data_IF_579853343097
#
_entry.id   IF_579853343097
#
_cell.length_a   1.000
_cell.length_b   1.000
_cell.length_c   1.000
_cell.angle_alpha   90.00
_cell.angle_beta   90.00
_cell.angle_gamma   90.00
#
_symmetry.space_group_name_H-M   'P 1'
#
loop_
_entity.id
_entity.type
_entity.pdbx_description
1 polymer ?
#
# COMPACT_ATOMS: atom_id res chain seq x y z
N UNK A 1 12.53 14.63 -16.05
CA UNK A 1 13.80 14.56 -15.36
C UNK A 1 13.26 14.71 -13.80
N UNK A 2 12.63 15.81 -13.36
CA UNK A 2 12.48 16.17 -12.20
C UNK A 2 11.37 15.17 -11.73
N UNK A 3 10.39 14.79 -12.48
CA UNK A 3 9.17 13.53 -11.99
C UNK A 3 10.05 12.40 -11.79
N UNK A 4 11.03 11.82 -12.82
CA UNK A 4 11.76 10.62 -12.31
C UNK A 4 12.80 10.79 -11.22
N UNK A 5 13.19 11.77 -10.97
CA UNK A 5 14.41 12.19 -9.71
C UNK A 5 13.10 11.87 -8.31
N UNK A 6 11.82 12.64 -8.57
CA UNK A 6 10.37 12.71 -7.26
C UNK A 6 10.29 11.00 -7.13
N UNK A 7 10.03 10.17 -8.18
CA UNK A 7 9.51 8.90 -7.83
C UNK A 7 10.63 8.21 -7.66
N UNK A 8 11.81 8.26 -8.07
CA UNK A 8 12.79 7.19 -7.42
C UNK A 8 12.93 7.88 -5.71
N UNK A 9 13.29 8.93 -5.40
CA UNK A 9 13.01 9.26 -4.01
C UNK A 9 11.93 8.62 -2.83
N UNK A 10 10.76 8.92 -3.27
CA UNK A 10 9.01 8.29 -2.96
C UNK A 10 9.77 6.71 -3.03
N UNK A 11 10.48 6.06 -3.82
CA UNK A 11 10.29 4.56 -3.84
C UNK A 11 11.49 4.05 -3.04
N UNK A 12 12.20 4.89 -2.70
CA UNK A 12 13.78 4.98 -1.69
C UNK A 12 12.90 5.16 -0.38
N UNK A 13 12.22 5.93 0.02
CA UNK A 13 11.61 6.16 1.23
C UNK A 13 10.60 5.12 1.39
N UNK A 14 9.63 4.95 0.55
CA UNK A 14 8.87 3.67 0.50
C UNK A 14 9.69 2.67 1.06
N UNK A 15 10.95 2.16 0.57
CA UNK A 15 11.59 0.73 0.39
C UNK A 15 12.22 1.07 2.43
N UNK A 16 12.82 2.06 2.63
CA UNK A 16 13.20 2.08 4.30
C UNK A 16 12.03 2.06 4.82
N UNK A 17 10.57 2.55 4.91
CA UNK A 17 9.90 3.12 5.57
C UNK A 17 9.19 1.24 5.94
N UNK A 18 9.09 0.53 4.78
CA UNK A 18 8.49 -0.66 4.49
C UNK A 18 10.19 -1.65 5.48
N UNK A 19 11.08 -1.16 5.50
CA UNK A 19 12.34 -2.14 6.90
C UNK A 19 11.73 -1.71 7.92
N UNK A 20 11.41 -0.17 8.34
CA UNK A 20 10.87 -0.01 9.19
C UNK A 20 9.84 -0.70 10.02
N UNK A 21 8.74 -0.87 9.17
CA UNK A 21 7.58 -2.01 9.49
C UNK A 21 7.75 -3.21 9.97
N UNK A 22 8.82 -3.60 8.73
CA UNK A 22 9.23 -5.30 9.18
C UNK A 22 10.01 -5.18 10.43
N UNK A 23 10.82 -4.06 10.64
CA UNK A 23 11.30 -4.40 12.07
C UNK A 23 10.56 -4.13 13.37
N UNK A 24 9.08 -3.02 13.32
CA UNK A 24 8.48 -3.05 14.17
C UNK A 24 8.01 -4.49 14.36
N UNK A 25 7.62 -4.89 13.47
CA UNK A 25 6.94 -6.13 13.00
C UNK A 25 7.55 -7.77 13.85
N UNK A 26 8.91 -7.58 13.53
CA UNK A 26 9.48 -8.75 14.38
C UNK A 26 9.83 -8.54 15.78
N UNK A 27 9.79 -7.14 16.35
CA UNK A 27 9.82 -6.46 18.01
C UNK A 27 8.56 -6.52 18.37
N UNK A 28 7.58 -7.43 17.41
CA UNK A 28 6.48 -7.59 18.12
C UNK A 28 5.13 -5.95 18.39
N UNK A 29 5.91 -5.19 18.05
CA UNK A 29 4.98 -3.78 17.69
C UNK A 29 4.16 -3.43 17.20
N UNK A 30 3.08 -4.04 16.77
CA UNK A 30 2.49 -3.80 15.77
C UNK A 30 1.52 -2.83 15.51
N UNK A 31 1.79 -2.05 16.59
CA UNK A 31 0.83 -0.28 16.48
C UNK A 31 1.67 -0.06 16.21
N UNK A 32 3.28 -0.12 16.32
CA UNK A 32 4.11 1.12 15.76
C UNK A 32 3.86 1.27 13.97
N UNK A 33 3.77 -0.25 13.61
CA UNK A 33 4.01 -1.09 12.40
C UNK A 33 2.79 -0.13 11.53
N UNK A 34 1.30 -0.72 12.61
CA UNK A 34 0.92 0.08 11.67
C UNK A 34 0.57 1.45 11.32
N UNK A 35 0.84 2.30 12.46
CA UNK A 35 0.88 3.76 12.54
C UNK A 35 1.92 3.91 11.30
N UNK A 36 2.85 3.53 10.52
CA UNK A 36 3.90 3.86 10.19
C UNK A 36 2.90 3.17 8.67
N UNK A 37 2.56 2.56 8.74
CA UNK A 37 1.50 2.38 7.38
C UNK A 37 0.54 3.24 6.67
N UNK A 38 0.00 3.68 7.90
CA UNK A 38 -1.12 5.13 7.75
C UNK A 38 -0.38 5.84 7.42
N UNK A 39 0.94 6.52 7.73
CA UNK A 39 1.79 7.62 7.32
C UNK A 39 1.77 7.64 5.86
N UNK A 40 2.38 6.26 5.36
CA UNK A 40 2.52 6.61 4.11
C UNK A 40 1.55 6.33 3.82
N UNK A 41 0.37 5.95 3.53
CA UNK A 41 -0.71 5.95 3.07
C UNK A 41 -1.07 7.18 2.85
N UNK A 42 -1.33 8.02 3.94
CA UNK A 42 -1.59 10.05 3.94
C UNK A 42 -0.89 10.22 2.84
N UNK A 43 0.69 10.18 3.29
CA UNK A 43 1.72 10.42 1.83
C UNK A 43 1.54 10.14 0.41
N UNK A 44 1.04 8.90 0.53
CA UNK A 44 0.82 8.36 -1.54
C UNK A 44 -0.54 8.71 -1.74
N UNK A 45 -1.56 8.26 -0.74
CA UNK A 45 -3.02 8.73 -1.29
C UNK A 45 -3.98 9.53 -0.74
N UNK A 46 -3.08 10.34 0.76
CA UNK A 46 -3.91 11.32 1.24
C UNK A 46 -5.01 11.15 2.36
N UNK A 47 -4.96 9.47 2.67
CA UNK A 47 -5.86 9.19 3.38
C UNK A 47 -5.43 7.67 4.26
N UNK A 48 -5.96 7.03 5.45
CA UNK A 48 -5.30 6.01 5.86
C UNK A 48 -5.80 5.19 5.61
N UNK A 49 -5.50 3.47 6.33
CA UNK A 49 -5.82 2.93 5.58
C UNK A 49 -7.30 2.08 5.96
N UNK A 50 -7.72 2.29 7.03
CA UNK A 50 -9.09 2.75 7.42
C UNK A 50 -10.31 3.12 6.22
N UNK A 51 -9.60 4.38 5.67
CA UNK A 51 -10.55 4.59 4.68
C UNK A 51 -10.33 3.79 3.07
N UNK A 52 -9.50 3.65 3.14
CA UNK A 52 -8.55 2.67 1.81
C UNK A 52 -9.93 1.56 2.26
N UNK A 53 -9.92 0.50 3.10
CA UNK A 53 -10.59 -0.76 3.20
C UNK A 53 -12.33 -0.09 2.83
N UNK A 54 -12.84 0.78 3.88
CA UNK A 54 -13.97 1.51 3.52
C UNK A 54 -14.41 1.46 2.16
N UNK A 55 -13.56 1.87 1.00
CA UNK A 55 -14.30 2.57 -0.09
C UNK A 55 -14.14 1.39 -1.12
N UNK A 56 -14.92 1.51 -2.19
CA UNK A 56 -14.99 0.29 -3.66
C UNK A 56 -13.19 0.37 -3.85
N UNK A 57 -13.20 -0.85 -4.47
CA UNK A 57 -12.26 -0.85 -5.73
C UNK A 57 -12.03 -0.07 -6.56
N UNK A 58 -13.40 0.53 -6.98
CA UNK A 58 -13.64 1.59 -8.59
C UNK A 58 -12.52 2.66 -7.79
N UNK A 59 -13.27 2.93 -6.44
CA UNK A 59 -12.88 4.17 -5.66
C UNK A 59 -11.46 4.61 -5.84
N UNK A 60 -11.06 3.12 -5.11
CA UNK A 60 -9.40 2.93 -5.05
C UNK A 60 -8.33 3.39 -5.87
N UNK A 61 -9.21 2.38 -7.37
CA UNK A 61 -8.48 2.38 -8.67
C UNK A 61 -8.49 4.30 -9.16
N UNK A 62 -9.60 5.01 -8.85
CA UNK A 62 -9.78 6.49 -9.49
C UNK A 62 -8.95 7.09 -8.46
N UNK A 63 -8.38 6.90 -7.71
CA UNK A 63 -7.94 7.30 -6.35
C UNK A 63 -5.60 7.39 -7.24
N UNK A 64 -5.77 6.35 -8.20
CA UNK A 64 -4.42 5.80 -8.45
C UNK A 64 -4.55 5.88 -9.81
N UNK A 65 -5.40 6.73 -10.19
CA UNK A 65 -5.68 7.18 -11.72
C UNK A 65 -4.85 9.13 -12.13
N UNK A 66 -4.38 9.46 -13.01
CA UNK A 66 -4.16 10.79 -13.11
C UNK A 66 -4.51 10.75 -14.52
N UNK A 67 -5.29 11.63 -14.91
CA UNK A 67 -5.16 11.75 -16.60
C UNK A 67 -5.29 10.48 -17.30
N UNK A 68 -6.75 9.82 -16.68
CA UNK A 68 -6.61 8.14 -17.23
C UNK A 68 -5.65 7.48 -17.18
N UNK A 69 -4.66 7.41 -16.44
CA UNK A 69 -3.68 6.43 -16.87
C UNK A 69 -3.47 6.38 -15.32
N UNK A 70 -3.39 4.84 -14.88
CA UNK A 70 -3.10 4.83 -13.55
C UNK A 70 -1.54 4.45 -13.44
N UNK A 71 -1.40 5.49 -12.09
CA UNK A 71 -0.35 5.57 -11.61
C UNK A 71 0.11 3.91 -11.03
N UNK A 72 1.17 3.29 -11.80
CA UNK A 72 1.52 2.21 -11.49
C UNK A 72 2.86 1.98 -10.38
N UNK A 73 3.41 3.07 -10.25
CA UNK A 73 4.48 3.24 -9.54
C UNK A 73 3.81 3.19 -7.81
N UNK A 74 2.35 4.37 -7.74
CA UNK A 74 2.04 4.41 -6.68
C UNK A 74 1.25 3.32 -6.24
N UNK A 75 0.80 2.18 -7.14
CA UNK A 75 -0.35 1.47 -7.20
C UNK A 75 0.48 0.27 -6.80
N UNK A 76 1.29 -0.16 -7.30
CA UNK A 76 2.65 -0.94 -6.55
C UNK A 76 2.99 -0.65 -5.16
N UNK A 77 3.11 0.52 -4.77
CA UNK A 77 3.56 0.73 -3.31
C UNK A 77 2.61 0.29 -2.61
N UNK A 78 1.22 0.77 -2.82
CA UNK A 78 0.35 0.76 -1.92
C UNK A 78 -0.49 -0.99 -1.98
N UNK A 79 0.10 -1.62 -3.30
CA UNK A 79 0.09 -3.28 -2.79
C UNK A 79 0.63 -3.97 -1.98
N UNK A 80 1.51 -2.84 -1.76
CA UNK A 80 3.10 -3.51 -0.74
C UNK A 80 2.81 -3.59 0.35
N UNK A 81 2.20 -1.97 0.83
CA UNK A 81 1.79 -1.34 2.05
C UNK A 81 0.66 -2.56 2.86
N UNK A 82 -0.35 -2.67 1.71
CA UNK A 82 -1.55 -3.78 2.32
C UNK A 82 -0.99 -4.75 2.25
N UNK A 83 -0.10 -5.10 1.71
CA UNK A 83 0.44 -6.97 1.96
C UNK A 83 1.19 -6.86 3.79
N UNK A 84 1.86 -6.00 3.85
CA UNK A 84 2.11 -6.00 5.04
C UNK A 84 1.52 -5.66 6.19
N UNK A 85 0.38 -4.77 5.97
CA UNK A 85 -0.67 -4.64 7.06
C UNK A 85 -1.51 -6.09 7.15
N UNK A 86 -1.52 -6.86 6.28
CA UNK A 86 -1.94 -8.21 6.25
C UNK A 86 -1.21 -9.24 6.85
N UNK A 87 0.04 -9.05 6.57
CA UNK A 87 1.16 -10.01 7.56
C UNK A 87 1.25 -9.65 8.80
N UNK A 88 0.64 -8.41 9.16
CA UNK A 88 1.27 -8.10 10.95
C UNK A 88 -0.15 -8.65 11.33
N UNK A 89 -1.64 -8.31 10.62
CA UNK A 89 -2.95 -8.67 11.13
C UNK A 89 -3.09 -10.11 11.51
N UNK A 90 -2.13 -11.26 10.49
CA UNK A 90 -2.06 -12.47 11.08
C UNK A 90 -1.53 -13.00 12.10
N UNK A 91 -0.27 -12.07 12.25
CA UNK A 91 0.46 -12.21 13.22
C UNK A 91 -0.44 -12.10 14.37
N UNK A 92 -1.18 -11.06 14.46
CA UNK A 92 -1.84 -10.72 15.53
C UNK A 92 -2.74 -11.81 15.87
N UNK A 93 -3.44 -12.48 14.59
CA UNK A 93 -4.07 -13.42 15.24
C UNK A 93 -5.84 -13.29 14.80
N UNK A 94 -5.49 -12.21 13.73
CA UNK A 94 -6.99 -11.42 13.03
C UNK A 94 -7.23 -11.74 11.51
N UNK A 95 -7.44 -12.93 11.31
CA UNK A 95 -7.45 -13.53 10.10
C UNK A 95 -8.58 -12.98 8.79
N UNK A 96 -9.40 -12.21 9.75
CA UNK A 96 -10.28 -11.79 8.63
C UNK A 96 -10.03 -10.61 7.87
N UNK A 97 -9.18 -9.35 8.89
CA UNK A 97 -8.34 -7.94 8.66
C UNK A 97 -7.40 -8.62 8.11
N UNK A 98 -6.66 -9.64 8.36
CA UNK A 98 -5.75 -9.84 7.14
C UNK A 98 -6.45 -10.42 6.09
N UNK A 99 -6.70 -10.56 5.39
CA UNK A 99 -7.52 -11.34 4.16
C UNK A 99 -8.21 -10.09 3.39
N UNK A 100 -8.80 -9.33 4.32
CA UNK A 100 -9.05 -8.06 3.59
C UNK A 100 -8.07 -7.14 3.07
N UNK A 101 -7.09 -7.00 3.81
CA UNK A 101 -5.27 -6.50 3.07
C UNK A 101 -4.82 -7.12 1.82
N UNK A 102 -4.98 -8.49 2.48
CA UNK A 102 -4.35 -9.56 0.83
C UNK A 102 -5.06 -8.96 0.00
N UNK A 103 -6.32 -8.98 -0.18
CA UNK A 103 -7.08 -9.55 -1.15
C UNK A 103 -7.11 -7.99 -1.93
N UNK A 104 -7.20 -6.95 -1.48
CA UNK A 104 -6.68 -5.24 -1.76
C UNK A 104 -5.53 -5.34 -2.42
N UNK A 105 -4.52 -5.75 -1.83
CA UNK A 105 -3.45 -6.23 -2.28
C UNK A 105 -3.25 -6.68 -3.72
N UNK A 106 -3.92 -7.72 -3.94
CA UNK A 106 -3.68 -8.76 -5.26
C UNK A 106 -4.92 -8.33 -6.21
N UNK A 107 -5.71 -7.65 -5.76
CA UNK A 107 -6.49 -6.81 -7.07
C UNK A 107 -5.80 -5.64 -7.79
N UNK A 108 -5.18 -4.74 -6.93
CA UNK A 108 -4.40 -4.00 -7.33
C UNK A 108 -3.12 -4.38 -8.16
N UNK A 109 -2.35 -5.68 -7.83
CA UNK A 109 -1.47 -6.03 -8.35
C UNK A 109 -1.87 -6.46 -10.14
N UNK A 110 -3.24 -7.44 -9.95
CA UNK A 110 -3.68 -7.97 -10.65
C UNK A 110 -4.13 -6.58 -12.05
N UNK A 111 -4.76 -5.60 -11.53
CA UNK A 111 -4.39 -3.97 -12.29
C UNK A 111 -3.60 -3.60 -12.90
N UNK A 112 -2.44 -3.80 -12.46
CA UNK A 112 -0.90 -3.56 -12.66
C UNK A 112 -0.71 -4.67 -13.85
N UNK A 113 -0.91 -5.73 -14.01
CA UNK A 113 -0.68 -6.82 -14.95
C UNK A 113 -1.59 -6.71 -16.04
N UNK A 114 -2.81 -6.40 -15.77
CA UNK A 114 -3.97 -6.49 -16.58
C UNK A 114 -3.47 -4.75 -17.24
N UNK A 115 -2.89 -4.12 -17.06
CA UNK A 115 -2.89 -2.54 -17.49
C UNK A 115 -1.42 -2.96 -18.83
N UNK A 116 -0.55 -3.41 -17.78
CA UNK A 116 0.85 -3.71 -18.98
C UNK A 116 0.60 -4.74 -19.80
N UNK A 117 -0.27 -5.53 -19.85
CA UNK A 117 -0.54 -6.09 -21.01
C UNK A 117 -1.44 -5.63 -22.34
N UNK A 118 -1.93 -4.62 -22.26
CA UNK A 118 -2.59 -4.04 -22.83
C UNK A 118 -1.93 -2.82 -23.58
#
# INVERSE_FOLDING_TARGET
>A
MLQNDYILRVAEDVDQTLAQIISHQDMRDYQGALSLIDEVCRQAVGTDSDFIHAISEETLLAMLTLLGVLDVQKTLLMAKLLKAEGDIYEEQGNPDAAYESYLISLNLLLEIVLRDEG
#
